data_IF_637139699096
#
_entry.id   IF_637139699096
#
_cell.length_a   1.000
_cell.length_b   1.000
_cell.length_c   1.000
_cell.angle_alpha   90.00
_cell.angle_beta   90.00
_cell.angle_gamma   90.00
#
_symmetry.space_group_name_H-M   'P 1'
#
loop_
_entity.id
_entity.type
_entity.pdbx_description
1 polymer ?
#
# COMPACT_ATOMS: atom_id res chain seq x y z
N UNK A 1 3.09 8.00 -3.64
CA UNK A 1 1.60 7.75 -3.05
C UNK A 1 0.92 6.32 -2.98
N UNK A 2 1.20 5.62 -1.87
CA UNK A 2 0.87 4.74 -1.67
C UNK A 2 -0.33 4.52 -1.32
N UNK A 3 -1.49 3.96 -1.17
CA UNK A 3 -2.29 3.35 -0.55
C UNK A 3 -2.89 2.01 0.28
N UNK A 4 -3.52 2.26 0.98
CA UNK A 4 -3.87 0.43 1.73
C UNK A 4 -5.55 0.40 2.78
N UNK A 5 -5.48 -0.62 2.02
CA UNK A 5 -7.22 -0.84 3.20
C UNK A 5 -6.84 -0.66 4.47
N UNK A 6 -7.86 -0.52 4.82
CA UNK A 6 -7.86 -0.25 6.82
C UNK A 6 -7.35 -1.53 7.32
N UNK A 7 -7.19 -2.45 6.75
CA UNK A 7 -6.80 -4.11 7.30
C UNK A 7 -7.46 -4.38 8.46
N UNK A 8 -6.46 -4.91 8.85
CA UNK A 8 -6.80 -5.41 10.15
C UNK A 8 -7.44 -5.22 11.13
N UNK A 9 -7.02 -3.38 11.32
CA UNK A 9 -7.56 -2.70 12.09
C UNK A 9 -9.14 -2.30 12.32
N UNK A 10 -9.61 -2.57 11.16
CA UNK A 10 -11.54 -2.42 11.37
C UNK A 10 -11.86 -3.41 10.39
N UNK A 11 -11.39 -4.20 9.76
CA UNK A 11 -12.29 -5.41 9.40
C UNK A 11 -11.81 -6.64 9.25
N UNK A 12 -13.02 -7.68 9.76
CA UNK A 12 -12.57 -9.00 10.45
C UNK A 12 -12.11 -9.71 9.25
N UNK A 13 -12.23 -9.65 7.75
CA UNK A 13 -12.09 -10.42 6.30
C UNK A 13 -10.44 -10.36 6.53
N UNK A 14 -10.10 -9.63 6.84
CA UNK A 14 -8.38 -9.40 6.91
C UNK A 14 -7.57 -10.50 6.77
N UNK A 15 -6.62 -11.03 5.63
CA UNK A 15 -5.40 -12.36 5.53
C UNK A 15 -4.56 -12.01 6.46
N UNK A 16 -4.40 -10.43 6.00
CA UNK A 16 -3.02 -9.84 6.09
C UNK A 16 -2.89 -8.72 6.51
N UNK A 17 -1.47 -8.16 7.32
CA UNK A 17 -1.74 -6.78 7.85
C UNK A 17 -1.08 -5.71 6.59
N UNK A 18 -2.23 -5.48 5.88
CA UNK A 18 -1.74 -3.86 4.92
C UNK A 18 -1.02 -3.05 5.59
N UNK A 19 -1.45 -2.21 6.77
CA UNK A 19 -0.99 -1.60 7.30
C UNK A 19 0.87 -1.37 7.51
N UNK A 20 1.41 -2.95 8.08
CA UNK A 20 2.52 -3.20 8.43
C UNK A 20 3.26 -2.69 6.91
N UNK A 21 2.47 -3.93 6.20
CA UNK A 21 3.12 -4.26 4.66
C UNK A 21 3.16 -2.48 3.92
N UNK A 22 2.73 -1.76 3.62
CA UNK A 22 2.95 -0.36 3.62
C UNK A 22 3.94 0.45 4.35
N UNK A 23 3.83 0.62 5.84
CA UNK A 23 4.94 1.31 6.29
C UNK A 23 6.37 0.73 5.74
N UNK A 24 6.59 -0.61 5.72
CA UNK A 24 8.01 -1.09 5.24
C UNK A 24 8.31 -1.15 3.49
N UNK A 25 7.28 -1.01 2.67
CA UNK A 25 7.76 -0.81 1.61
C UNK A 25 7.58 0.69 1.27
N UNK A 26 6.58 2.04 2.55
CA UNK A 26 7.15 3.21 2.21
C UNK A 26 8.38 3.60 2.63
N UNK A 27 9.08 2.85 3.71
CA UNK A 27 10.17 3.03 4.29
C UNK A 27 11.67 2.98 2.97
N UNK A 28 11.37 2.12 2.37
CA UNK A 28 12.46 1.50 1.33
C UNK A 28 12.15 2.34 -0.01
N UNK A 29 10.66 2.63 -0.18
CA UNK A 29 10.31 3.15 -1.45
C UNK A 29 10.30 5.10 -1.30
N UNK A 30 10.38 5.29 -0.31
CA UNK A 30 10.14 6.86 0.10
C UNK A 30 11.03 7.91 -0.73
N UNK A 31 12.36 7.36 -1.18
CA UNK A 31 13.21 8.49 -2.31
C UNK A 31 12.40 8.53 -3.88
N UNK A 32 11.68 7.36 -3.71
CA UNK A 32 11.14 7.11 -5.15
C UNK A 32 10.15 8.05 -5.82
N UNK A 33 9.24 8.17 -4.43
CA UNK A 33 7.81 9.27 -4.57
C UNK A 33 8.42 10.66 -4.17
N UNK A 34 9.99 11.19 -4.24
CA UNK A 34 10.15 12.20 -3.90
C UNK A 34 11.35 13.02 -5.15
N UNK A 35 11.84 11.97 -6.04
CA UNK A 35 12.43 12.07 -6.95
C UNK A 35 12.00 11.09 -8.41
N UNK A 36 12.04 11.72 -9.50
CA UNK A 36 11.62 11.60 -10.71
C UNK A 36 12.47 10.65 -11.41
N UNK A 37 13.09 9.86 -10.80
CA UNK A 37 13.97 8.60 -11.42
C UNK A 37 13.11 7.66 -12.10
N UNK A 38 12.40 7.36 -11.99
CA UNK A 38 11.27 6.04 -13.00
C UNK A 38 10.97 6.53 -14.06
N UNK A 39 11.06 5.72 -15.39
CA UNK A 39 10.52 6.13 -16.83
C UNK A 39 9.08 6.24 -17.00
N UNK A 40 7.87 6.56 -15.99
CA UNK A 40 7.09 6.19 -16.00
C UNK A 40 6.10 6.79 -14.66
N UNK A 41 4.87 6.93 -14.38
CA UNK A 41 3.96 7.46 -13.20
C UNK A 41 3.66 5.77 -12.72
N UNK A 42 4.61 5.49 -11.21
CA UNK A 42 3.87 4.53 -10.57
C UNK A 42 3.05 4.41 -9.56
N UNK A 43 2.37 3.81 -9.39
CA UNK A 43 1.63 3.88 -7.84
C UNK A 43 1.43 2.45 -7.22
N UNK A 44 1.06 2.15 -6.00
CA UNK A 44 1.44 1.25 -5.07
C UNK A 44 0.00 1.14 -4.45
N UNK A 45 -0.67 0.03 -4.24
CA UNK A 45 -2.01 0.15 -3.89
C UNK A 45 -2.03 -1.37 -2.98
N UNK A 46 -1.87 -1.51 -1.59
CA UNK A 46 -2.26 -3.16 -0.85
C UNK A 46 -3.32 -3.24 -0.64
N UNK A 47 -3.83 -4.37 -0.88
CA UNK A 47 -5.17 -5.49 -0.25
C UNK A 47 -4.82 -6.07 0.51
N UNK A 48 -5.99 -6.33 1.79
CA UNK A 48 -5.38 -7.19 2.65
C UNK A 48 -6.47 -8.47 2.30
N UNK A 49 -7.17 -8.46 1.90
CA UNK A 49 -8.04 -9.71 0.97
C UNK A 49 -8.73 -9.33 -0.09
N UNK A 50 -9.01 -10.35 -0.53
CA UNK A 50 -10.12 -10.15 -2.35
C UNK A 50 -10.55 -9.44 -2.67
N UNK A 51 -11.74 -9.06 -1.63
CA UNK A 51 -12.29 -7.70 -1.63
C UNK A 51 -11.79 -6.65 -2.00
N UNK A 52 -10.28 -6.10 -2.01
CA UNK A 52 -9.66 -4.85 -2.78
C UNK A 52 -10.11 -3.77 -2.09
N UNK A 53 -10.35 -3.48 -1.19
CA UNK A 53 -11.12 -2.17 -0.56
C UNK A 53 -10.45 -1.41 -0.60
N UNK A 54 -10.78 -0.22 -1.40
CA UNK A 54 -9.59 0.74 -1.06
C UNK A 54 -8.22 0.66 -2.40
N UNK A 55 -8.29 -0.54 -3.20
CA UNK A 55 -6.72 -0.29 -4.34
C UNK A 55 -7.71 0.14 -5.61
N UNK A 56 -6.75 1.20 -5.09
CA UNK A 56 -7.25 2.43 -6.62
C UNK A 56 -5.93 2.79 -6.92
#
# INVERSE_FOLDING_TARGET
NIVHTQGRVHCHSAATDASGLVKAVMDELSEYFTSEKLPGNVRVAVACCLNMCGAV
#
